data_IF_261456095043
#
_entry.id   IF_261456095043
#
_cell.length_a   1.000
_cell.length_b   1.000
_cell.length_c   1.000
_cell.angle_alpha   90.00
_cell.angle_beta   90.00
_cell.angle_gamma   90.00
#
_symmetry.space_group_name_H-M   'P 1'
#
loop_
_entity.id
_entity.type
_entity.pdbx_description
1 polymer ?
#
# COMPACT_ATOMS: atom_id res chain seq x y z
N UNK A 1 -7.36 -10.93 21.02
CA UNK A 1 -6.65 -10.67 19.76
C UNK A 1 -6.33 -9.25 19.35
N UNK A 2 -7.30 -8.61 18.95
CA UNK A 2 -7.36 -6.98 18.38
C UNK A 2 -6.85 -6.07 19.54
N UNK A 3 -7.46 -6.14 20.59
CA UNK A 3 -6.97 -4.80 21.54
C UNK A 3 -5.51 -5.50 22.07
N UNK A 4 -4.98 -6.53 22.29
CA UNK A 4 -3.90 -6.56 22.46
C UNK A 4 -2.70 -6.35 21.68
N UNK A 5 -3.19 -6.40 20.16
CA UNK A 5 -2.08 -5.44 19.37
C UNK A 5 -2.14 -4.39 19.21
N UNK A 6 -2.95 -3.70 19.69
CA UNK A 6 -3.56 -2.37 19.37
C UNK A 6 -2.90 -0.96 20.82
N UNK A 7 -2.95 -2.51 21.85
CA UNK A 7 -2.55 -1.64 23.25
C UNK A 7 -0.67 -1.94 23.77
N UNK A 8 -0.21 -2.67 22.62
CA UNK A 8 1.60 -2.70 22.24
C UNK A 8 1.55 -3.80 23.33
N UNK A 9 0.80 -5.10 23.76
CA UNK A 9 0.79 -5.57 24.81
C UNK A 9 1.86 -6.67 24.68
N UNK A 10 3.10 -6.45 25.36
CA UNK A 10 4.49 -7.57 25.51
C UNK A 10 4.09 -9.29 25.47
N UNK A 11 2.55 -9.11 25.94
CA UNK A 11 2.02 -10.67 25.97
C UNK A 11 1.65 -10.93 24.66
N UNK A 12 1.76 -10.73 23.85
CA UNK A 12 1.79 -10.74 22.28
C UNK A 12 3.21 -11.73 22.10
N UNK A 13 4.12 -11.48 22.75
CA UNK A 13 5.45 -11.87 21.81
C UNK A 13 6.12 -13.12 22.65
N UNK A 14 4.91 -13.46 23.18
CA UNK A 14 5.22 -15.05 24.29
C UNK A 14 3.54 -15.94 23.60
N UNK A 15 3.32 -15.57 22.99
CA UNK A 15 2.10 -16.64 21.96
C UNK A 15 2.37 -17.07 21.00
N UNK A 16 2.54 -18.53 21.11
CA UNK A 16 2.25 -19.05 19.79
C UNK A 16 1.43 -18.86 19.07
N UNK A 17 1.56 -17.64 17.86
CA UNK A 17 0.94 -17.56 16.60
C UNK A 17 0.99 -18.44 15.78
N UNK A 18 0.07 -18.87 15.07
CA UNK A 18 0.46 -19.83 14.06
C UNK A 18 -0.02 -19.18 12.53
N UNK A 19 0.39 -19.26 11.77
CA UNK A 19 -0.29 -19.18 10.20
C UNK A 19 -0.31 -20.20 9.64
N UNK A 20 -1.67 -20.30 8.72
CA UNK A 20 -2.19 -21.29 8.37
C UNK A 20 -1.92 -21.41 6.89
N UNK A 21 -2.03 -22.12 5.90
CA UNK A 21 -1.73 -22.34 4.63
C UNK A 21 -0.15 -21.78 4.06
N UNK A 22 0.50 -21.49 4.57
CA UNK A 22 1.39 -20.60 4.09
C UNK A 22 3.06 -21.57 3.55
N UNK A 23 2.57 -22.77 3.85
CA UNK A 23 3.64 -24.02 3.71
C UNK A 23 2.81 -25.12 3.51
N UNK A 24 3.03 -25.75 2.54
CA UNK A 24 2.31 -27.23 2.09
C UNK A 24 2.75 -28.42 2.92
N UNK A 25 3.13 -28.14 3.78
CA UNK A 25 3.54 -28.94 5.20
C UNK A 25 2.70 -29.19 6.66
N UNK A 26 3.16 -30.39 7.24
CA UNK A 26 2.42 -30.83 8.43
C UNK A 26 3.00 -29.81 9.82
N UNK A 27 4.25 -29.24 9.53
CA UNK A 27 4.91 -28.28 10.47
C UNK A 27 4.01 -27.15 10.97
N UNK A 28 4.39 -26.89 12.55
CA UNK A 28 3.56 -25.51 12.23
C UNK A 28 4.59 -24.32 11.90
N UNK A 29 3.61 -23.43 11.70
CA UNK A 29 4.60 -22.24 11.01
C UNK A 29 4.35 -21.06 11.50
N UNK A 30 5.10 -20.37 12.62
CA UNK A 30 4.68 -19.94 13.63
C UNK A 30 5.33 -18.22 13.39
N UNK A 31 4.42 -17.12 13.08
CA UNK A 31 5.02 -16.19 13.03
C UNK A 31 5.51 -15.70 14.85
N UNK A 32 6.61 -15.03 14.37
CA UNK A 32 7.85 -14.30 15.13
C UNK A 32 7.64 -12.75 15.84
N UNK A 33 6.93 -11.82 14.98
CA UNK A 33 7.16 -10.55 14.90
C UNK A 33 5.60 -10.08 14.77
N UNK A 34 4.39 -10.93 15.45
CA UNK A 34 3.36 -10.40 15.18
C UNK A 34 3.09 -8.72 15.55
N UNK A 35 3.75 -8.64 16.62
CA UNK A 35 3.01 -7.06 17.44
C UNK A 35 4.00 -5.98 16.49
N UNK A 36 4.94 -5.66 15.66
CA UNK A 36 5.29 -4.55 15.21
C UNK A 36 4.91 -4.95 13.77
N UNK A 37 4.99 -5.95 13.21
CA UNK A 37 4.28 -6.38 11.94
C UNK A 37 2.58 -5.76 11.85
N UNK A 38 1.92 -6.17 12.37
CA UNK A 38 0.62 -5.60 12.97
C UNK A 38 0.89 -4.19 12.88
N UNK A 39 1.22 -3.13 13.03
CA UNK A 39 1.85 -1.85 14.00
C UNK A 39 1.61 -1.26 12.17
N UNK A 40 3.26 -1.82 11.65
CA UNK A 40 3.42 -1.91 10.46
C UNK A 40 2.64 -1.83 9.16
N UNK A 41 2.12 -3.06 8.84
CA UNK A 41 0.66 -3.15 8.16
C UNK A 41 -0.86 -2.03 8.36
N UNK A 42 -1.06 -1.64 9.48
CA UNK A 42 -2.26 -0.62 9.82
C UNK A 42 -1.43 0.88 8.85
N UNK A 43 -0.42 1.03 9.79
CA UNK A 43 0.50 2.76 8.82
C UNK A 43 0.52 2.40 7.47
N UNK A 44 1.03 0.97 7.00
CA UNK A 44 1.19 1.05 5.06
C UNK A 44 -0.63 0.67 4.84
N UNK A 45 -1.50 0.88 5.24
CA UNK A 45 -2.77 0.76 5.00
C UNK A 45 -3.54 2.25 5.18
N UNK A 46 -2.82 3.32 5.84
CA UNK A 46 -3.15 4.12 5.97
C UNK A 46 -2.41 5.12 4.94
N UNK A 47 -1.14 4.70 4.59
CA UNK A 47 -0.26 5.42 3.78
C UNK A 47 -1.07 4.80 2.22
N UNK A 48 -1.37 4.01 2.01
CA UNK A 48 -1.84 3.22 0.71
C UNK A 48 -3.39 4.38 0.20
N UNK A 49 -4.51 4.34 1.60
CA UNK A 49 -5.24 5.09 1.58
C UNK A 49 -5.04 6.58 1.32
N UNK A 50 -3.84 7.84 1.75
CA UNK A 50 -4.01 8.48 1.97
C UNK A 50 -2.76 9.04 0.46
N UNK A 51 -2.30 7.88 -0.12
CA UNK A 51 -1.17 7.96 -1.41
C UNK A 51 -2.50 8.47 -3.02
N UNK A 52 -3.64 7.51 -2.97
CA UNK A 52 -4.60 7.07 -3.56
C UNK A 52 -5.22 8.82 -3.40
N UNK A 53 -5.56 9.33 -2.25
CA UNK A 53 -6.60 10.82 -2.27
C UNK A 53 -5.50 11.69 -2.56
N UNK A 54 -4.11 11.90 -2.56
CA UNK A 54 -3.48 12.41 -3.08
C UNK A 54 -2.67 12.61 -4.45
N UNK A 55 -3.02 11.48 -4.91
CA UNK A 55 -3.09 11.45 -6.40
C UNK A 55 -4.36 11.61 -7.45
N UNK A 56 -5.35 11.20 -6.71
CA UNK A 56 -7.19 12.23 -6.70
C UNK A 56 -7.28 13.57 -6.89
N UNK A 57 -6.25 14.32 -6.28
CA UNK A 57 -6.66 15.52 -5.96
C UNK A 57 -5.63 16.12 -6.95
N UNK A 58 -3.92 16.02 -7.01
CA UNK A 58 -3.25 15.93 -8.29
C UNK A 58 -3.92 16.04 -9.58
N UNK A 59 -4.54 14.81 -9.57
CA UNK A 59 -5.13 14.68 -10.77
C UNK A 59 -6.14 15.40 -11.29
N UNK A 60 -6.98 15.33 -10.45
CA UNK A 60 -8.76 16.01 -10.27
C UNK A 60 -8.09 17.72 -10.50
N UNK A 61 -6.70 18.56 -10.13
CA UNK A 61 -6.14 19.68 -9.70
C UNK A 61 -6.85 20.73 -8.88
N UNK A 62 -7.40 19.79 -7.61
CA UNK A 62 -8.48 20.30 -6.82
C UNK A 62 -7.40 21.55 -5.67
N UNK A 63 -8.40 22.33 -5.63
CA UNK A 63 -7.44 23.75 -5.02
C UNK A 63 -7.88 24.29 -3.54
N UNK A 64 -9.38 23.40 -3.57
CA UNK A 64 -10.54 23.73 -2.22
C UNK A 64 -10.78 22.53 -1.33
N UNK A 65 -10.83 22.71 -0.26
CA UNK A 65 -10.79 21.52 0.52
C UNK A 65 -12.51 21.07 0.27
N UNK A 66 -13.51 22.03 -0.09
CA UNK A 66 -14.82 21.70 -0.01
C UNK A 66 -14.53 21.19 -1.62
N UNK A 67 -14.26 21.40 -2.56
CA UNK A 67 -14.13 20.56 -3.77
C UNK A 67 -13.37 19.32 -3.59
N UNK A 68 -12.77 18.82 -3.02
CA UNK A 68 -12.04 17.79 -2.32
C UNK A 68 -12.73 16.73 -1.77
N UNK A 69 -13.72 17.59 -0.53
CA UNK A 69 -15.20 16.46 -0.40
C UNK A 69 -15.70 15.78 -1.42
N UNK A 70 -16.21 17.08 -2.39
CA UNK A 70 -17.34 16.89 -3.23
C UNK A 70 -17.27 15.15 -4.19
N UNK A 71 -15.47 15.12 -4.26
CA UNK A 71 -15.13 14.10 -5.38
C UNK A 71 -14.70 12.83 -4.32
N UNK A 72 -15.00 12.91 -3.22
CA UNK A 72 -14.63 11.75 -2.27
C UNK A 72 -15.67 10.67 -2.64
N UNK A 73 -15.40 9.44 -2.60
CA UNK A 73 -16.49 8.18 -2.57
C UNK A 73 -16.66 8.11 -1.41
N UNK A 74 -17.47 9.11 -0.24
CA UNK A 74 -18.47 8.72 0.66
C UNK A 74 -19.06 7.63 0.62
N UNK A 75 -20.09 7.04 0.07
CA UNK A 75 -20.46 5.86 0.56
C UNK A 75 -19.52 4.49 0.04
N UNK A 76 -18.37 4.63 -0.22
CA UNK A 76 -17.26 3.70 -0.26
C UNK A 76 -17.58 2.16 0.70
N UNK A 77 -17.61 1.55 0.36
CA UNK A 77 -17.55 -0.24 1.38
C UNK A 77 -16.41 -0.81 1.24
N UNK A 78 -15.56 -1.35 1.90
CA UNK A 78 -14.60 -2.55 1.21
C UNK A 78 -14.92 -3.79 0.68
N UNK A 79 -14.71 -3.82 -0.37
CA UNK A 79 -14.64 -5.11 -1.07
C UNK A 79 -13.51 -5.84 -1.27
N UNK A 80 -14.12 -7.83 -1.31
CA UNK A 80 -12.78 -8.29 -1.79
C UNK A 80 -12.80 -8.23 -3.14
N UNK A 81 -11.42 -8.28 -2.91
CA UNK A 81 -10.57 -8.76 -4.51
C UNK A 81 -10.66 -10.07 -4.69
N UNK A 82 -9.63 -10.45 -5.93
CA UNK A 82 -9.47 -11.79 -6.38
C UNK A 82 -8.57 -11.84 -7.60
N UNK A 83 -7.64 -12.29 -7.43
CA UNK A 83 -6.34 -12.13 -8.54
C UNK A 83 -7.10 -13.00 -9.79
N UNK A 84 -7.25 -12.36 -11.13
CA UNK A 84 -7.77 -13.44 -12.27
C UNK A 84 -7.06 -13.52 -13.41
N UNK A 85 -5.74 -14.43 -13.10
CA UNK A 85 -5.18 -14.26 -14.94
C UNK A 85 -3.85 -12.67 -14.92
N UNK A 86 -4.12 -12.41 -13.69
CA UNK A 86 -2.71 -11.46 -13.60
C UNK A 86 -3.40 -10.18 -13.30
N UNK A 87 -4.86 -9.70 -13.07
CA UNK A 87 -5.74 -8.82 -13.09
C UNK A 87 -6.23 -8.82 -11.73
N UNK A 88 -6.25 -8.08 -10.35
CA UNK A 88 -6.59 -7.58 -9.43
C UNK A 88 -8.77 -6.86 -9.52
N UNK A 89 -9.31 -7.54 -9.09
CA UNK A 89 -10.66 -7.12 -9.78
C UNK A 89 -11.49 -7.17 -8.26
N UNK A 90 -12.26 -6.64 -8.24
CA UNK A 90 -13.19 -7.22 -7.24
C UNK A 90 -14.28 -8.43 -7.38
N UNK A 91 -14.21 -9.07 -6.00
CA UNK A 91 -15.10 -10.32 -6.51
C UNK A 91 -15.80 -10.19 -7.11
N UNK A 92 -17.23 -9.16 -6.85
CA UNK A 92 -18.71 -8.92 -7.18
C UNK A 92 -18.38 -9.05 -8.93
N UNK A 93 -17.49 -8.33 -9.14
CA UNK A 93 -16.95 -8.43 -10.86
C UNK A 93 -17.24 -9.82 -11.43
N UNK A 94 -16.19 -10.49 -10.74
CA UNK A 94 -16.26 -11.92 -11.62
C UNK A 94 -16.55 -12.88 -10.92
N UNK A 95 -17.85 -12.45 -10.11
CA UNK A 95 -19.61 -13.41 -9.55
C UNK A 95 -20.37 -12.48 -10.51
N UNK A 96 -20.27 -11.48 -11.06
CA UNK A 96 -21.29 -11.20 -12.34
C UNK A 96 -20.78 -11.60 -13.68
N UNK A 97 -19.29 -11.54 -14.11
CA UNK A 97 -19.05 -12.42 -15.44
C UNK A 97 -19.11 -14.07 -15.48
N UNK A 98 -19.07 -14.80 -14.00
CA UNK A 98 -19.79 -16.40 -13.94
C UNK A 98 -21.03 -16.24 -14.18
N UNK A 99 -22.00 -15.72 -13.54
CA UNK A 99 -23.55 -15.66 -13.69
C UNK A 99 -23.71 -15.68 -15.54
N UNK A 100 -23.14 -14.71 -15.87
CA UNK A 100 -23.39 -14.46 -17.76
C UNK A 100 -22.84 -15.49 -18.30
N UNK A 101 -21.62 -15.97 -18.20
CA UNK A 101 -21.03 -17.15 -18.73
C UNK A 101 -22.46 -18.28 -18.51
N UNK A 102 -22.25 -19.00 -17.03
CA UNK A 102 -23.62 -19.75 -17.07
C UNK A 102 -25.03 -19.43 -17.77
N UNK A 103 -25.16 -18.20 -17.63
CA UNK A 103 -26.60 -17.72 -18.34
C UNK A 103 -26.33 -17.81 -20.23
N UNK A 104 -25.25 -18.06 -20.66
CA UNK A 104 -25.02 -17.61 -22.08
C UNK A 104 -24.99 -16.38 -22.15
N UNK A 105 -25.18 -15.24 -21.84
CA UNK A 105 -25.19 -13.85 -22.07
C UNK A 105 -23.36 -13.44 -22.55
N UNK A 106 -22.12 -13.83 -21.68
CA UNK A 106 -21.34 -13.93 -22.46
C UNK A 106 -20.99 -15.40 -23.32
N UNK A 107 -20.68 -15.12 -24.41
CA UNK A 107 -20.77 -16.22 -25.71
C UNK A 107 -19.69 -16.58 -26.16
N UNK A 108 -18.37 -16.00 -26.44
CA UNK A 108 -17.49 -15.84 -26.99
C UNK A 108 -16.54 -15.34 -25.80
N UNK A 109 -15.08 -15.76 -26.35
CA UNK A 109 -14.01 -14.98 -26.37
C UNK A 109 -13.80 -13.98 -26.27
N UNK A 110 -13.62 -13.30 -26.87
CA UNK A 110 -13.88 -11.86 -27.40
C UNK A 110 -14.76 -10.61 -26.42
N UNK A 111 -15.64 -11.63 -25.66
CA UNK A 111 -16.58 -10.97 -25.00
C UNK A 111 -16.26 -11.23 -23.35
N UNK A 112 -14.89 -12.09 -23.23
CA UNK A 112 -14.66 -12.37 -21.88
C UNK A 112 -13.38 -11.24 -21.93
N UNK A 113 -12.85 -10.67 -22.96
CA UNK A 113 -11.57 -9.87 -22.73
C UNK A 113 -12.28 -8.86 -22.97
N UNK A 114 -13.35 -8.14 -23.23
CA UNK A 114 -14.11 -7.11 -23.10
C UNK A 114 -14.25 -7.23 -21.88
N UNK A 115 -14.76 -7.83 -21.27
CA UNK A 115 -14.86 -7.55 -19.93
C UNK A 115 -13.52 -7.41 -18.73
N UNK A 116 -12.79 -7.78 -19.07
CA UNK A 116 -11.13 -7.77 -18.82
C UNK A 116 -10.63 -6.08 -18.69
N UNK A 117 -10.99 -5.73 -19.93
CA UNK A 117 -10.66 -4.38 -20.61
C UNK A 117 -11.48 -3.46 -19.96
N UNK A 118 -12.81 -3.33 -20.07
CA UNK A 118 -13.66 -2.58 -19.26
C UNK A 118 -13.56 -2.77 -17.36
N UNK A 119 -12.80 -3.51 -16.90
CA UNK A 119 -12.18 -3.65 -15.51
C UNK A 119 -11.28 -3.06 -15.67
N UNK A 120 -10.11 -2.96 -16.44
CA UNK A 120 -8.95 -2.66 -16.37
C UNK A 120 -9.54 -0.84 -16.54
N UNK A 121 -10.34 -0.16 -17.40
CA UNK A 121 -10.59 1.09 -17.44
C UNK A 121 -11.21 1.48 -15.80
N UNK A 122 -11.98 0.58 -15.06
CA UNK A 122 -12.32 1.14 -13.71
C UNK A 122 -11.69 0.43 -12.73
N UNK A 123 -10.67 0.36 -12.85
CA UNK A 123 -9.09 -0.14 -11.83
C UNK A 123 -9.37 0.88 -11.20
N UNK A 124 -8.75 1.72 -11.45
CA UNK A 124 -8.62 3.64 -10.77
C UNK A 124 -9.51 3.62 -9.92
N UNK A 125 -10.59 3.83 -10.32
CA UNK A 125 -11.76 4.50 -9.71
C UNK A 125 -12.52 3.30 -8.51
N UNK A 126 -12.25 1.59 -8.83
CA UNK A 126 -12.48 0.74 -7.74
C UNK A 126 -11.48 0.72 -6.80
N UNK A 127 -9.93 1.03 -7.30
CA UNK A 127 -8.77 1.16 -6.26
C UNK A 127 -8.89 2.21 -5.09
N UNK A 128 -9.26 3.26 -6.07
CA UNK A 128 -9.83 4.74 -4.86
C UNK A 128 -10.74 4.33 -4.13
N UNK A 129 -12.30 3.31 -4.20
CA UNK A 129 -13.08 3.40 -3.14
C UNK A 129 -12.72 2.59 -2.22
N UNK A 130 -11.96 1.82 -3.02
CA UNK A 130 -11.23 -0.05 -1.85
C UNK A 130 -10.21 1.17 -1.15
N UNK A 131 -9.58 2.08 -1.35
CA UNK A 131 -8.17 2.43 -0.48
C UNK A 131 -8.76 3.81 0.67
N UNK A 132 -9.77 4.50 0.27
CA UNK A 132 -9.99 5.20 1.35
C UNK A 132 -11.54 4.42 1.99
N UNK A 133 -12.34 3.51 1.54
CA UNK A 133 -12.92 2.39 2.97
C UNK A 133 -11.79 1.79 3.71
N UNK A 134 -11.15 1.24 3.10
CA UNK A 134 -9.80 0.64 3.90
C UNK A 134 -8.87 2.09 4.88
N UNK A 135 -8.75 3.33 4.59
CA UNK A 135 -8.49 4.34 5.26
C UNK A 135 -9.28 4.63 6.51
N UNK A 136 -10.63 4.57 6.17
CA UNK A 136 -11.93 5.07 6.97
C UNK A 136 -11.63 3.63 8.28
N UNK A 137 -11.87 1.97 7.71
CA UNK A 137 -11.90 1.21 8.39
C UNK A 137 -10.70 1.42 9.37
N UNK A 138 -9.82 1.25 8.93
CA UNK A 138 -8.27 1.19 9.83
C UNK A 138 -8.17 2.45 11.12
N UNK A 139 -8.62 3.49 10.80
CA UNK A 139 -8.85 4.52 11.63
C UNK A 139 -9.98 4.73 12.48
N UNK A 140 -11.18 4.03 12.43
CA UNK A 140 -12.57 3.73 13.05
C UNK A 140 -12.99 5.34 12.89
N UNK A 141 -12.93 5.34 11.42
CA UNK A 141 -13.72 6.91 11.01
C UNK A 141 -15.28 6.50 10.49
N UNK A 142 -16.23 7.79 10.83
CA UNK A 142 -17.15 7.45 9.53
C UNK A 142 -16.74 8.85 8.32
N UNK A 143 -17.36 8.77 7.79
CA UNK A 143 -17.16 9.71 6.66
C UNK A 143 -16.95 10.93 7.14
N UNK A 144 -18.60 10.92 7.98
CA UNK A 144 -18.89 12.35 8.47
C UNK A 144 -17.47 13.22 9.45
N UNK A 145 -17.14 12.10 9.74
CA UNK A 145 -15.36 12.80 10.91
C UNK A 145 -14.56 12.65 10.08
N UNK A 146 -14.67 12.32 8.40
CA UNK A 146 -13.07 12.74 8.39
C UNK A 146 -13.07 14.42 7.93
N UNK A 147 -12.51 15.13 8.70
CA UNK A 147 -11.95 16.80 8.33
C UNK A 147 -11.01 17.01 8.20
N UNK A 148 -10.57 18.71 8.60
CA UNK A 148 -9.48 18.76 7.91
C UNK A 148 -8.03 18.37 8.72
N UNK A 149 -8.61 18.16 9.89
CA UNK A 149 -7.69 18.04 11.05
C UNK A 149 -6.88 16.70 10.87
N UNK A 150 -8.01 16.00 10.51
CA UNK A 150 -7.87 14.24 10.64
C UNK A 150 -7.08 14.03 9.19
N UNK A 151 -7.65 14.74 8.39
CA UNK A 151 -6.75 14.81 7.11
C UNK A 151 -5.30 15.12 6.83
N UNK A 152 -4.68 16.41 7.91
CA UNK A 152 -3.93 16.67 7.92
C UNK A 152 -2.62 15.89 9.23
N UNK A 153 -3.40 15.35 9.74
CA UNK A 153 -2.64 14.24 10.49
C UNK A 153 -2.11 12.87 9.51
N UNK A 154 -3.22 12.31 9.01
CA UNK A 154 -2.90 11.29 7.88
C UNK A 154 -2.08 11.65 7.00
N UNK A 155 -1.82 12.57 6.32
CA UNK A 155 -0.91 13.36 5.22
C UNK A 155 0.48 13.24 5.78
N UNK A 156 0.53 13.90 7.06
CA UNK A 156 1.88 13.78 8.15
C UNK A 156 2.51 12.59 8.32
N UNK A 157 1.40 11.57 8.33
CA UNK A 157 1.67 10.44 8.71
C UNK A 157 2.09 9.20 8.01
N UNK A 158 1.57 9.84 6.42
CA UNK A 158 1.82 9.15 5.25
C UNK A 158 3.13 9.52 4.68
N UNK A 159 3.77 10.92 5.02
CA UNK A 159 5.17 11.16 4.72
C UNK A 159 5.81 9.92 5.49
N UNK A 160 5.63 10.52 6.71
CA UNK A 160 6.34 9.56 8.14
C UNK A 160 6.62 8.23 8.04
N UNK A 161 6.10 7.53 7.24
CA UNK A 161 5.90 6.35 6.63
C UNK A 161 6.70 6.18 5.92
N UNK A 162 6.03 6.77 4.37
CA UNK A 162 7.08 6.74 3.06
C UNK A 162 8.54 7.34 3.16
N UNK A 163 8.70 8.23 4.34
CA UNK A 163 10.49 8.49 4.64
C UNK A 163 11.36 7.56 5.31
N UNK A 164 10.10 6.25 6.20
CA UNK A 164 11.17 5.43 7.23
C UNK A 164 11.00 4.09 5.84
N UNK A 165 9.85 4.13 4.90
CA UNK A 165 10.50 2.88 3.71
C UNK A 165 11.60 3.55 3.05
N UNK A 166 11.72 4.58 2.91
CA UNK A 166 12.82 5.04 1.85
C UNK A 166 14.52 4.83 2.34
N UNK A 167 14.35 4.66 3.57
CA UNK A 167 15.33 4.67 5.00
C UNK A 167 15.94 3.22 5.23
N UNK A 168 14.48 2.38 5.01
CA UNK A 168 14.31 0.75 5.24
C UNK A 168 15.09 0.39 3.43
N UNK A 169 14.54 0.58 2.82
CA UNK A 169 15.16 0.43 1.20
C UNK A 169 16.51 0.73 1.28
N UNK A 170 17.07 1.76 1.47
CA UNK A 170 18.32 2.00 1.77
C UNK A 170 19.46 1.24 2.86
N UNK A 171 19.06 1.18 3.86
CA UNK A 171 19.53 0.38 5.23
C UNK A 171 19.64 -0.63 3.98
N UNK A 172 18.44 -1.84 3.92
CA UNK A 172 18.94 -2.87 3.26
C UNK A 172 19.59 -3.37 2.07
N UNK A 173 19.94 -2.12 0.97
CA UNK A 173 21.08 -1.80 0.20
C UNK A 173 22.22 -2.06 1.01
N UNK A 174 22.48 -0.82 1.85
CA UNK A 174 23.85 -0.46 2.58
C UNK A 174 24.33 -1.55 3.02
N UNK A 175 23.65 -2.66 4.07
CA UNK A 175 23.87 -3.73 4.31
C UNK A 175 25.13 -4.37 3.71
N UNK A 176 25.07 -4.92 2.75
CA UNK A 176 25.68 -5.54 1.47
C UNK A 176 26.59 -5.20 1.66
N UNK A 177 27.42 -3.66 1.37
CA UNK A 177 28.41 -2.75 1.49
C UNK A 177 29.42 -2.64 2.90
N UNK A 178 28.16 -2.76 3.95
CA UNK A 178 28.78 -2.45 5.15
C UNK A 178 29.40 -3.83 5.47
N UNK A 179 28.75 -5.10 5.50
CA UNK A 179 28.99 -6.04 6.42
C UNK A 179 30.32 -7.14 6.44
N UNK A 180 31.15 -6.88 7.37
CA UNK A 180 32.51 -7.69 7.01
C UNK A 180 32.63 -8.82 6.46
N UNK A 181 31.81 -9.49 6.75
CA UNK A 181 31.58 -10.98 5.93
C UNK A 181 31.17 -11.46 4.55
N UNK A 182 30.53 -10.13 4.18
CA UNK A 182 30.68 -10.12 2.51
C UNK A 182 31.44 -9.51 2.43
N UNK A 183 31.85 -8.80 2.76
CA UNK A 183 33.23 -7.51 2.33
C UNK A 183 34.56 -8.61 1.93
N UNK A 184 34.52 -9.88 3.13
CA UNK A 184 35.86 -10.82 3.25
C UNK A 184 35.62 -11.27 1.66
N UNK A 185 34.88 -11.36 0.88
CA UNK A 185 34.84 -11.93 -0.10
C UNK A 185 35.68 -11.47 -1.40
N UNK A 186 35.75 -10.11 -1.35
CA UNK A 186 37.01 -8.99 -2.41
C UNK A 186 37.56 -8.49 -1.80
N UNK A 187 38.92 -8.29 -2.98
CA UNK A 187 40.24 -7.89 -1.59
C UNK A 187 40.27 -6.54 -2.00
N UNK A 188 39.32 -6.13 -3.29
CA UNK A 188 39.79 -4.42 -2.90
C UNK A 188 37.99 -4.16 -2.53
N UNK A 189 37.83 -2.78 -2.22
CA UNK A 189 36.50 -1.91 -2.13
C UNK A 189 36.03 -1.80 -3.94
N UNK A 190 37.37 -1.33 -4.61
CA UNK A 190 36.83 -1.45 -6.20
C UNK A 190 36.27 -2.34 -7.26
N UNK A 191 36.88 -3.84 -6.45
CA UNK A 191 36.22 -5.05 -6.69
C UNK A 191 35.06 -5.37 -6.43
N UNK A 192 34.62 -4.81 -5.28
CA UNK A 192 32.80 -5.19 -4.58
C UNK A 192 32.09 -4.33 -5.10
N UNK A 193 32.29 -2.86 -5.56
CA UNK A 193 32.40 -1.77 -6.37
C UNK A 193 31.53 -2.30 -7.47
N UNK A 194 32.77 -2.82 -8.13
CA UNK A 194 32.10 -3.30 -9.72
C UNK A 194 31.27 -4.49 -9.81
N UNK A 195 31.42 -4.98 -8.68
CA UNK A 195 30.43 -6.86 -8.39
C UNK A 195 29.00 -6.35 -8.19
N UNK A 196 29.08 -5.73 -7.27
CA UNK A 196 27.54 -5.30 -6.33
C UNK A 196 27.03 -4.03 -7.21
N UNK A 197 27.86 -3.16 -7.69
CA UNK A 197 27.33 -1.75 -8.51
C UNK A 197 27.99 -0.79 -7.21
N UNK A 198 27.86 0.24 -7.26
CA UNK A 198 28.07 1.28 -6.40
C UNK A 198 26.44 1.83 -5.65
N UNK A 199 26.52 1.71 -4.64
CA UNK A 199 25.23 2.36 -3.66
C UNK A 199 24.93 3.84 -3.42
N UNK A 200 25.24 4.59 -3.88
CA UNK A 200 25.06 5.88 -4.94
C UNK A 200 24.78 6.25 -6.16
N UNK A 201 24.96 4.96 -7.03
CA UNK A 201 24.49 4.64 -8.33
C UNK A 201 23.89 4.15 -8.55
N UNK A 202 22.83 3.68 -7.33
CA UNK A 202 22.00 2.44 -7.06
C UNK A 202 20.58 2.96 -8.09
N UNK A 203 20.14 3.22 -9.14
CA UNK A 203 19.06 3.47 -10.22
C UNK A 203 17.86 3.28 -8.83
N UNK A 204 17.38 2.11 -8.59
CA UNK A 204 16.69 1.86 -7.38
C UNK A 204 16.14 2.81 -6.27
N UNK A 205 17.80 3.13 -5.54
CA UNK A 205 17.21 3.96 -4.67
C UNK A 205 17.11 5.27 -5.05
N UNK A 206 17.79 5.70 -6.14
CA UNK A 206 17.35 7.54 -6.65
C UNK A 206 16.15 7.40 -7.09
N UNK A 207 15.47 6.38 -7.52
CA UNK A 207 14.04 6.62 -8.56
C UNK A 207 13.47 6.54 -6.73
N UNK A 208 13.15 6.10 -5.77
CA UNK A 208 12.92 5.95 -4.53
C UNK A 208 12.95 7.36 -3.85
N UNK A 209 13.88 7.98 -4.09
CA UNK A 209 14.32 9.52 -3.22
C UNK A 209 13.11 10.58 -4.01
N UNK A 210 13.59 10.38 -5.32
CA UNK A 210 12.63 11.42 -6.48
C UNK A 210 11.34 11.05 -5.94
N UNK A 211 10.90 9.63 -5.96
CA UNK A 211 9.01 9.65 -5.45
C UNK A 211 8.81 9.98 -4.14
N UNK A 212 9.54 9.76 -3.37
CA UNK A 212 9.40 10.52 -1.85
C UNK A 212 9.49 11.99 -2.05
N UNK A 213 10.51 12.70 -2.60
CA UNK A 213 9.98 13.91 -2.99
C UNK A 213 9.24 14.68 -3.39
N UNK A 214 9.00 13.64 -4.74
CA UNK A 214 7.31 14.44 -5.03
C UNK A 214 6.11 14.37 -4.63
N UNK A 215 6.35 12.95 -3.60
CA UNK A 215 5.05 12.51 -2.77
C UNK A 215 5.10 13.67 -1.92
N UNK A 216 6.00 14.09 -1.01
CA UNK A 216 6.24 15.18 -0.04
C UNK A 216 5.96 16.53 -0.05
N UNK A 217 6.21 16.67 -1.47
CA UNK A 217 6.13 17.89 -2.00
C UNK A 217 4.70 17.93 -2.46
N UNK A 218 3.94 17.07 -2.94
CA UNK A 218 2.50 17.26 -3.26
C UNK A 218 1.62 16.99 -2.27
N UNK A 219 2.23 16.10 -0.65
CA UNK A 219 1.05 16.26 0.19
C UNK A 219 1.24 17.31 0.90
N UNK A 220 2.41 18.74 0.91
CA UNK A 220 2.61 19.37 1.59
C UNK A 220 1.61 20.74 0.93
N UNK A 221 1.92 20.72 -0.79
CA UNK A 221 0.86 21.50 -1.31
C UNK A 221 -0.29 21.49 -0.74
N UNK A 222 -1.11 20.66 -0.68
CA UNK A 222 -2.38 19.66 -0.14
C UNK A 222 -2.80 20.38 1.22
N UNK A 223 -1.43 20.18 2.07
CA UNK A 223 -1.90 21.08 3.18
C UNK A 223 -1.86 22.49 3.65
N UNK A 224 -1.44 23.41 2.61
CA UNK A 224 -1.60 24.75 2.14
C UNK A 224 -2.86 25.16 1.38
N UNK A 225 -3.11 24.18 0.40
CA UNK A 225 -3.87 24.69 -0.43
C UNK A 225 -5.17 24.57 0.41
N UNK A 226 -5.70 23.37 0.99
CA UNK A 226 -6.61 22.97 1.75
C UNK A 226 -6.54 24.05 3.17
N UNK A 227 -5.80 24.39 3.80
CA UNK A 227 -5.37 25.45 4.51
C UNK A 227 -6.06 24.54 5.87
N UNK A 228 -4.97 23.28 6.33
CA UNK A 228 -4.68 21.88 6.57
C UNK A 228 -4.67 22.12 8.33
#
# INVERSE_FOLDING_TARGET
>A
GERLLEERNSIVDELEILAEGFENSRRKTKLIKVLPAYGIFKELISYYGVSQLVNLAVEKKINSWKDFLQILPLRAKRSSWVNVGGQLLPRASLDTMVKQLHSGKIKSWNEVHAFYQKNGDLYKDQKLQHAFASLLEINKLTPSKFNRKVFKKLLEQAIATREWMLKAIYDSRAKDHHNEFRRMVYETQEQMDKVLGKLDENTFINQQEMEFQQFKSQANNLIRLFKL
#
